data_IF_470999410777
#
_entry.id   IF_470999410777
#
_cell.length_a   1.000
_cell.length_b   1.000
_cell.length_c   1.000
_cell.angle_alpha   90.00
_cell.angle_beta   90.00
_cell.angle_gamma   90.00
#
_symmetry.space_group_name_H-M   'P 1'
#
loop_
_entity.id
_entity.type
_entity.pdbx_description
1 polymer ?
#
# COMPACT_ATOMS: atom_id res chain seq x y z
N UNK A 1 19.72 19.80 -24.59
CA UNK A 1 19.65 18.93 -23.66
C UNK A 1 18.89 19.17 -22.48
N UNK A 2 18.42 18.42 -22.38
CA UNK A 2 17.05 18.74 -20.78
C UNK A 2 17.93 18.07 -19.61
N UNK A 3 18.37 19.19 -18.58
CA UNK A 3 18.66 18.51 -17.56
C UNK A 3 18.11 17.64 -16.81
N UNK A 4 17.99 16.62 -16.71
CA UNK A 4 16.80 15.89 -15.76
C UNK A 4 17.28 16.07 -14.46
N UNK A 5 16.52 16.91 -13.69
CA UNK A 5 16.31 17.10 -11.89
C UNK A 5 16.28 16.04 -11.72
N UNK A 6 17.38 15.83 -10.43
CA UNK A 6 18.25 15.27 -9.61
C UNK A 6 17.53 14.27 -9.27
N UNK A 7 17.37 12.86 -9.24
CA UNK A 7 16.91 11.87 -8.53
C UNK A 7 15.69 11.61 -7.30
N UNK A 8 14.91 12.28 -7.56
CA UNK A 8 13.58 12.08 -6.49
C UNK A 8 12.67 11.35 -7.32
N UNK A 9 11.70 10.59 -6.35
CA UNK A 9 10.82 10.07 -6.98
C UNK A 9 9.62 11.06 -7.37
N UNK A 10 9.29 10.40 -8.75
CA UNK A 10 7.82 11.24 -9.36
C UNK A 10 6.79 11.14 -8.43
N UNK A 11 6.07 12.30 -8.56
CA UNK A 11 4.61 12.42 -7.71
C UNK A 11 4.70 12.17 -5.84
N UNK A 12 5.60 12.89 -5.48
CA UNK A 12 5.78 13.95 -4.10
C UNK A 12 4.92 14.38 -3.74
N UNK A 13 3.84 14.06 -2.90
CA UNK A 13 3.29 15.31 -2.39
C UNK A 13 3.76 15.90 -1.21
N UNK A 14 3.26 17.26 -0.75
CA UNK A 14 3.22 17.75 0.53
C UNK A 14 2.99 17.26 1.43
N UNK A 15 3.12 17.49 2.64
CA UNK A 15 2.34 17.03 3.92
C UNK A 15 1.30 17.66 4.17
N UNK A 16 0.80 18.97 3.69
CA UNK A 16 -0.46 19.34 3.57
C UNK A 16 -1.48 18.63 2.29
N UNK A 17 -1.23 18.30 1.01
CA UNK A 17 -1.41 18.02 0.80
C UNK A 17 -1.78 16.38 1.37
N UNK A 18 -1.45 15.29 1.37
CA UNK A 18 -0.99 14.28 2.42
C UNK A 18 -2.59 14.44 3.44
N UNK A 19 -2.47 15.25 3.78
CA UNK A 19 -3.45 16.00 4.88
C UNK A 19 -4.60 15.87 4.93
N UNK A 20 -4.86 16.72 3.44
CA UNK A 20 -6.30 16.98 2.31
C UNK A 20 -6.56 15.92 2.10
N UNK A 21 -5.83 14.97 2.02
CA UNK A 21 -6.53 13.54 1.32
C UNK A 21 -6.81 12.56 2.65
N UNK A 22 -6.30 12.76 3.78
CA UNK A 22 -6.59 11.85 5.03
C UNK A 22 -8.07 12.60 5.41
N UNK A 23 -8.29 13.85 5.53
CA UNK A 23 -9.09 14.66 5.98
C UNK A 23 -10.54 14.16 4.87
N UNK A 24 -10.38 13.86 3.21
CA UNK A 24 -11.38 13.77 2.72
C UNK A 24 -11.71 12.40 2.78
N UNK A 25 -10.59 11.31 3.21
CA UNK A 25 -11.51 9.87 3.20
C UNK A 25 -11.66 9.84 4.41
N UNK A 26 -11.93 10.55 5.51
CA UNK A 26 -12.40 10.43 6.59
C UNK A 26 -13.64 11.04 6.65
N UNK A 27 -14.39 12.57 5.74
CA UNK A 27 -15.38 13.20 5.94
C UNK A 27 -15.76 12.05 4.95
N UNK A 28 -15.52 11.58 3.80
CA UNK A 28 -16.51 10.72 2.39
C UNK A 28 -16.55 9.31 2.89
N UNK A 29 -15.59 8.37 3.37
CA UNK A 29 -15.37 7.43 3.06
C UNK A 29 -15.21 6.40 4.71
N UNK A 30 -15.23 7.28 5.80
CA UNK A 30 -15.19 6.58 7.27
C UNK A 30 -16.33 5.92 7.49
N UNK A 31 -17.92 6.61 7.52
CA UNK A 31 -18.74 5.98 8.08
C UNK A 31 -18.98 4.79 7.37
N UNK A 32 -19.00 4.67 5.99
CA UNK A 32 -19.35 3.23 4.89
C UNK A 32 -18.30 2.29 5.56
N UNK A 33 -17.38 2.48 5.97
CA UNK A 33 -15.99 1.66 6.12
C UNK A 33 -16.06 1.32 7.55
N UNK A 34 -16.90 2.11 8.44
CA UNK A 34 -17.01 1.37 9.93
C UNK A 34 -18.12 0.58 10.24
N UNK A 35 -19.80 0.96 9.24
CA UNK A 35 -20.65 0.12 9.03
C UNK A 35 -20.20 -0.96 8.63
N UNK A 36 -19.18 -1.00 7.62
CA UNK A 36 -19.16 -2.52 6.60
C UNK A 36 -18.37 -3.73 8.37
N UNK A 37 -17.43 -2.52 9.22
CA UNK A 37 -16.99 -3.34 10.61
C UNK A 37 -17.80 -3.42 11.65
N UNK A 38 -19.22 -2.84 11.38
CA UNK A 38 -20.15 -3.34 12.64
C UNK A 38 -20.04 -2.23 13.56
N UNK A 39 -19.54 -0.95 13.00
CA UNK A 39 -19.84 0.08 13.75
C UNK A 39 -18.52 0.47 14.90
N UNK A 40 -17.55 -0.77 14.40
CA UNK A 40 -16.35 -0.55 15.69
C UNK A 40 -15.14 0.42 15.36
N UNK A 41 -15.26 0.89 14.34
CA UNK A 41 -13.55 1.54 13.25
C UNK A 41 -13.34 0.30 12.53
N UNK A 42 -12.86 0.79 11.03
CA UNK A 42 -11.69 0.43 10.46
C UNK A 42 -10.28 0.85 10.16
N UNK A 43 -9.82 -0.12 9.52
CA UNK A 43 -8.30 0.77 9.66
C UNK A 43 -8.58 1.26 8.49
N UNK A 44 -7.52 1.82 8.05
CA UNK A 44 -6.98 2.78 6.39
C UNK A 44 -6.00 2.82 6.33
N UNK A 45 -4.66 2.05 6.92
CA UNK A 45 -3.38 2.42 6.77
C UNK A 45 -2.79 1.25 7.14
N UNK A 46 -1.44 1.26 6.86
CA UNK A 46 -0.64 -0.20 7.07
C UNK A 46 1.20 0.51 7.00
N UNK A 47 1.61 -0.12 7.99
CA UNK A 47 2.77 0.54 8.78
C UNK A 47 4.03 -0.11 8.19
N UNK A 48 5.31 -0.46 7.67
CA UNK A 48 6.27 -0.99 7.05
C UNK A 48 7.62 -0.38 7.98
N UNK A 49 8.61 -1.26 8.15
CA UNK A 49 9.62 -0.88 8.48
C UNK A 49 10.58 -0.16 7.09
N UNK A 50 11.19 0.47 7.42
CA UNK A 50 12.15 0.87 5.99
C UNK A 50 13.26 -0.53 5.56
N UNK A 51 13.37 -1.13 6.91
CA UNK A 51 14.20 -2.44 6.55
C UNK A 51 13.52 -3.41 6.18
N UNK A 52 12.36 -3.61 6.48
CA UNK A 52 11.51 -5.08 6.02
C UNK A 52 11.08 -4.40 4.34
N UNK A 53 10.98 -3.63 4.29
CA UNK A 53 10.77 -3.00 3.07
C UNK A 53 11.75 -2.62 2.07
N UNK A 54 12.74 -2.51 2.46
CA UNK A 54 13.98 -2.71 1.83
C UNK A 54 14.64 -4.20 1.22
N UNK A 55 14.64 -4.88 2.40
CA UNK A 55 14.39 -6.53 2.26
C UNK A 55 13.70 -7.33 1.30
N UNK A 56 12.53 -6.58 1.64
CA UNK A 56 11.51 -7.14 0.47
C UNK A 56 11.86 -6.70 -1.01
N UNK A 57 11.92 -5.16 -1.40
CA UNK A 57 12.27 -5.25 -2.14
C UNK A 57 13.37 -5.96 -3.30
N UNK A 58 14.68 -6.02 -2.27
CA UNK A 58 15.59 -6.56 -2.60
C UNK A 58 15.17 -8.33 -3.24
N UNK A 59 14.66 -8.74 -2.39
CA UNK A 59 14.57 -9.99 -2.45
C UNK A 59 13.61 -10.29 -3.59
N UNK A 60 12.40 -9.53 -4.45
CA UNK A 60 11.84 -9.66 -5.35
C UNK A 60 12.66 -8.98 -6.65
N UNK A 61 13.68 -7.87 -6.35
CA UNK A 61 14.50 -8.25 -7.65
C UNK A 61 15.48 -9.10 -7.78
N UNK A 62 16.06 -9.47 -6.95
CA UNK A 62 16.53 -11.18 -6.92
C UNK A 62 15.84 -12.24 -7.64
N UNK A 63 14.44 -12.33 -7.19
CA UNK A 63 13.77 -13.48 -7.33
C UNK A 63 13.19 -13.10 -9.07
N UNK A 64 12.94 -11.78 -9.44
CA UNK A 64 12.06 -11.70 -10.70
C UNK A 64 13.18 -10.63 -11.42
N UNK A 65 13.48 -11.24 -12.21
CA UNK A 65 14.43 -10.04 -13.47
C UNK A 65 13.54 -8.87 -13.96
N UNK A 66 12.31 -9.12 -14.47
CA UNK A 66 11.56 -8.67 -15.13
C UNK A 66 10.72 -7.56 -13.92
N UNK A 67 11.12 -7.55 -12.49
CA UNK A 67 10.09 -6.88 -11.69
C UNK A 67 10.41 -5.24 -11.76
N UNK A 68 9.53 -4.48 -11.83
CA UNK A 68 9.40 -3.01 -11.99
C UNK A 68 8.75 -2.25 -11.16
N UNK A 69 7.66 -2.76 -10.28
CA UNK A 69 7.03 -2.01 -9.46
C UNK A 69 6.52 -2.72 -8.41
N UNK A 70 5.74 -1.89 -7.49
CA UNK A 70 4.79 -2.87 -6.00
C UNK A 70 3.24 -2.01 -6.66
N UNK A 71 2.64 -3.05 -6.66
CA UNK A 71 1.38 -2.57 -6.40
C UNK A 71 0.61 -2.82 -4.81
N UNK A 72 -0.22 -1.54 -4.97
CA UNK A 72 -1.01 -2.21 -3.22
C UNK A 72 -2.50 -2.42 -3.19
N UNK A 73 -2.77 -3.63 -2.44
CA UNK A 73 -4.21 -3.84 -2.53
C UNK A 73 -5.00 -3.96 -1.11
N UNK A 74 -6.15 -3.22 -1.21
CA UNK A 74 -6.72 -3.82 0.04
C UNK A 74 -7.35 -5.16 0.17
N UNK A 75 -7.08 -5.77 1.44
CA UNK A 75 -7.35 -6.59 1.73
C UNK A 75 -8.43 -6.71 2.87
N UNK A 76 -8.72 -7.95 3.58
CA UNK A 76 -9.48 -7.88 5.18
C UNK A 76 -8.94 -8.61 5.72
N UNK A 77 -8.11 -8.80 7.14
CA UNK A 77 -7.90 -9.69 7.87
C UNK A 77 -8.72 -10.07 9.03
N UNK A 78 -9.69 -11.42 8.60
CA UNK A 78 -10.28 -11.94 8.97
C UNK A 78 -10.26 -11.89 10.63
N UNK A 79 -9.16 -12.26 11.26
CA UNK A 79 -8.65 -12.28 12.31
C UNK A 79 -8.52 -11.62 13.31
N UNK A 80 -8.33 -9.98 12.37
CA UNK A 80 -8.63 -8.90 13.33
C UNK A 80 -10.03 -8.45 13.71
N UNK A 81 -9.58 -7.81 14.74
CA UNK A 81 -10.86 -6.98 15.24
C UNK A 81 -12.10 -7.69 15.47
N UNK A 82 -13.25 -6.99 15.55
CA UNK A 82 -14.23 -7.63 16.15
C UNK A 82 -14.97 -7.60 15.40
N UNK A 83 -16.07 -8.63 14.47
CA UNK A 83 -17.03 -9.04 13.40
C UNK A 83 -16.36 -9.24 11.81
N UNK A 84 -16.13 -8.28 10.72
CA UNK A 84 -16.19 -9.29 9.54
C UNK A 84 -14.52 -8.93 9.15
N UNK A 85 -13.63 -8.44 10.50
CA UNK A 85 -12.56 -8.54 10.07
C UNK A 85 -11.88 -7.17 9.58
N UNK A 86 -10.64 -6.48 10.20
CA UNK A 86 -10.19 -5.15 9.54
C UNK A 86 -9.47 -5.22 8.43
N UNK A 87 -9.39 -3.75 7.47
CA UNK A 87 -8.91 -4.03 6.13
C UNK A 87 -7.62 -3.84 6.61
N UNK A 88 -7.00 -4.28 5.57
CA UNK A 88 -5.41 -4.23 5.38
C UNK A 88 -4.83 -3.65 4.14
N UNK A 89 -3.89 -3.49 3.93
CA UNK A 89 -3.19 -2.89 2.90
C UNK A 89 -1.62 -4.34 2.56
N UNK A 90 -2.01 -4.56 1.63
CA UNK A 90 -0.74 -5.58 1.38
C UNK A 90 0.05 -4.99 -0.39
N UNK A 91 1.60 -5.40 -0.65
CA UNK A 91 1.89 -5.08 -1.68
C UNK A 91 2.44 -6.11 -2.63
N UNK A 92 2.04 -6.20 -3.74
CA UNK A 92 2.45 -7.26 -4.83
C UNK A 92 3.54 -6.85 -6.19
N UNK A 93 4.62 -7.33 -6.27
CA UNK A 93 5.37 -7.30 -7.22
C UNK A 93 4.78 -7.09 -8.51
N UNK A 94 5.03 -6.41 -9.26
CA UNK A 94 4.95 -5.98 -11.04
C UNK A 94 6.04 -6.29 -11.94
N UNK A 95 5.35 -6.40 -13.02
CA UNK A 95 5.91 -6.72 -14.42
C UNK A 95 5.50 -5.65 -15.57
N UNK A 96 6.42 -5.46 -16.42
CA UNK A 96 5.75 -5.08 -17.33
C UNK A 96 4.72 -5.63 -18.49
N UNK A 97 4.01 -5.80 -18.59
CA UNK A 97 2.99 -6.45 -19.33
C UNK A 97 3.18 -6.83 -21.14
N UNK A 98 3.38 -7.95 -21.29
CA UNK A 98 3.37 -9.00 -22.40
C UNK A 98 2.58 -8.66 -23.41
N UNK A 99 1.15 -8.05 -23.12
CA UNK A 99 0.29 -7.63 -24.22
C UNK A 99 0.87 -6.42 -25.14
N UNK A 100 -0.30 -5.90 -26.19
CA UNK A 100 0.40 -5.13 -26.96
C UNK A 100 0.42 -3.51 -26.81
N UNK A 101 0.16 -2.98 -25.03
CA UNK A 101 0.08 -1.83 -24.52
C UNK A 101 1.28 -2.03 -23.15
N UNK A 102 2.63 -1.45 -23.90
CA UNK A 102 3.58 -1.49 -23.40
C UNK A 102 3.81 -0.48 -22.13
N UNK A 103 2.50 0.14 -21.97
CA UNK A 103 2.78 1.05 -20.86
C UNK A 103 1.66 0.32 -19.33
N UNK A 104 1.13 -0.74 -19.50
CA UNK A 104 0.80 -1.40 -18.41
C UNK A 104 1.54 -2.24 -17.80
N UNK A 105 1.18 -2.25 -17.10
CA UNK A 105 2.16 -3.35 -15.53
C UNK A 105 1.21 -4.29 -15.19
N UNK A 106 2.03 -4.92 -14.87
CA UNK A 106 0.52 -6.67 -14.40
C UNK A 106 1.52 -7.18 -13.22
N UNK A 107 0.58 -7.35 -12.41
CA UNK A 107 1.01 -8.05 -10.92
C UNK A 107 2.05 -9.59 -11.73
N UNK A 108 3.28 -10.01 -10.89
CA UNK A 108 3.87 -11.13 -10.96
C UNK A 108 2.50 -11.91 -9.75
N UNK A 109 1.86 -13.30 -10.88
CA UNK A 109 0.97 -13.79 -9.99
C UNK A 109 1.81 -15.27 -9.15
N UNK A 110 3.04 -15.33 -9.15
CA UNK A 110 3.54 -16.21 -8.28
C UNK A 110 4.18 -15.59 -6.93
N UNK A 111 4.71 -14.40 -7.27
CA UNK A 111 5.57 -13.77 -6.32
C UNK A 111 4.56 -13.63 -4.59
N UNK A 112 5.22 -13.98 -3.57
CA UNK A 112 4.38 -13.53 -2.33
C UNK A 112 4.67 -11.83 -2.26
N UNK A 113 3.27 -11.63 -1.50
CA UNK A 113 2.75 -10.13 -1.38
C UNK A 113 3.76 -9.93 0.42
N UNK A 114 3.87 -8.82 0.37
CA UNK A 114 4.08 -8.31 1.96
C UNK A 114 3.12 -7.28 2.36
N UNK A 115 2.47 -8.26 3.88
CA UNK A 115 1.73 -7.54 4.56
C UNK A 115 2.36 -7.80 6.10
N UNK A 116 2.14 -6.49 6.43
CA UNK A 116 2.49 -6.20 7.94
C UNK A 116 4.00 -6.46 8.42
N UNK A 117 4.89 -5.18 8.16
CA UNK A 117 6.32 -5.20 8.47
C UNK A 117 6.13 -5.51 9.87
N UNK A 118 7.48 -5.89 10.73
CA UNK A 118 7.50 -6.55 11.69
C UNK A 118 7.26 -4.86 13.08
N UNK A 119 6.01 -4.87 13.35
CA UNK A 119 5.34 -4.20 14.59
C UNK A 119 3.94 -4.00 14.77
N UNK A 120 3.23 -4.64 14.86
CA UNK A 120 1.65 -4.27 15.35
C UNK A 120 0.59 -4.90 14.14
N UNK A 121 -0.21 -5.87 14.73
CA UNK A 121 -1.36 -6.21 14.08
C UNK A 121 -2.55 -4.82 14.67
N UNK A 122 -3.13 -4.62 13.79
CA UNK A 122 -2.99 -3.36 13.06
C UNK A 122 -2.67 -2.14 13.95
N UNK A 123 -1.43 -0.74 13.21
CA UNK A 123 -1.61 0.20 14.12
C UNK A 123 -3.02 1.03 14.17
N UNK A 124 -3.84 1.36 14.98
CA UNK A 124 -4.20 1.86 14.88
C UNK A 124 -4.18 3.56 15.33
N UNK A 125 -4.22 4.29 14.07
CA UNK A 125 -4.07 5.53 13.59
C UNK A 125 -4.39 6.38 12.63
N UNK A 126 -4.93 7.81 13.09
CA UNK A 126 -5.49 8.31 11.67
C UNK A 126 -4.63 8.91 11.37
N UNK A 127 -4.38 9.81 10.55
CA UNK A 127 -3.04 10.79 9.73
C UNK A 127 -3.27 12.18 9.80
N UNK A 128 -1.99 12.53 10.42
CA UNK A 128 -1.37 12.34 11.29
C UNK A 128 -1.80 11.80 12.85
N UNK A 129 -0.71 10.84 12.84
CA UNK A 129 -0.92 10.22 14.18
C UNK A 129 0.09 11.27 15.60
#
# INVERSE_FOLDING_TARGET
MEQTENGLPKGIITSTEAKVLSDEWTNLRKEANDKAQGGTGDNRSSWYSLDDLQAFINSVKEKYETANGLRFYLGVNKDAGKGNGLTTIFMVPTEPSTEDDDDLNTDITDADGLDRGSNGHPPIGAYPQ
#
